data_IF_112932810342
#
_entry.id   IF_112932810342
#
_cell.length_a   1.000
_cell.length_b   1.000
_cell.length_c   1.000
_cell.angle_alpha   90.00
_cell.angle_beta   90.00
_cell.angle_gamma   90.00
#
_symmetry.space_group_name_H-M   'P 1'
#
loop_
_entity.id
_entity.type
_entity.pdbx_description
1 polymer ?
#
# COMPACT_ATOMS: atom_id res chain seq x y z
N UNK A 1 0.16 2.41 -2.39
CA UNK A 1 0.05 3.57 -2.77
C UNK A 1 1.13 3.75 -4.18
N UNK A 2 0.78 2.84 -5.07
CA UNK A 2 1.65 2.94 -5.90
C UNK A 2 3.46 3.27 -6.11
N UNK A 3 4.03 3.81 -6.88
CA UNK A 3 5.42 3.64 -6.78
C UNK A 3 5.59 4.78 -5.90
N UNK A 4 5.59 4.75 -4.35
CA UNK A 4 6.60 5.81 -3.56
C UNK A 4 8.06 5.57 -3.82
N UNK A 5 8.17 7.00 -4.19
CA UNK A 5 9.66 7.15 -3.72
C UNK A 5 10.27 7.50 -2.83
N UNK A 6 10.40 6.16 -2.02
CA UNK A 6 10.31 6.36 -0.11
C UNK A 6 12.08 6.15 -0.11
N UNK A 7 12.41 6.48 0.61
CA UNK A 7 14.15 6.32 1.10
C UNK A 7 14.70 4.79 1.01
N UNK A 8 13.43 4.10 -0.34
CA UNK A 8 14.50 2.23 -0.30
C UNK A 8 15.11 2.20 -1.52
N UNK A 9 15.29 3.44 -2.38
CA UNK A 9 16.26 3.42 -3.58
C UNK A 9 17.41 3.66 -3.25
N UNK A 10 17.81 4.50 -2.00
CA UNK A 10 19.03 5.42 -1.48
C UNK A 10 19.74 4.48 -1.07
N UNK A 11 19.58 3.45 -0.28
CA UNK A 11 20.09 2.73 0.35
C UNK A 11 20.84 1.08 0.10
N UNK A 12 20.77 0.77 -0.91
CA UNK A 12 21.55 0.10 -2.19
C UNK A 12 23.15 0.05 -1.72
N UNK A 13 23.85 -0.92 -1.82
CA UNK A 13 25.56 -0.79 -1.56
C UNK A 13 25.71 -0.14 -3.02
N UNK A 14 26.39 1.42 -2.45
CA UNK A 14 27.65 2.02 -3.35
C UNK A 14 28.05 1.69 -4.86
N UNK A 15 27.21 2.19 -5.96
CA UNK A 15 27.85 1.94 -7.34
C UNK A 15 29.43 2.41 -7.30
N UNK A 16 30.33 2.58 -6.42
CA UNK A 16 31.68 3.86 -6.39
C UNK A 16 31.39 5.09 -7.60
N UNK A 17 32.57 5.49 -7.96
CA UNK A 17 32.76 6.90 -8.88
C UNK A 17 31.68 6.65 -9.97
N UNK A 18 31.06 5.85 -10.32
CA UNK A 18 29.61 6.02 -11.30
C UNK A 18 28.57 6.75 -10.65
N UNK A 19 28.73 6.72 -9.12
CA UNK A 19 27.57 6.79 -8.28
C UNK A 19 27.66 8.94 -8.26
N UNK A 20 28.67 9.44 -9.18
CA UNK A 20 28.75 10.97 -9.25
C UNK A 20 27.94 10.91 -9.95
N UNK A 21 27.33 10.27 -10.87
CA UNK A 21 27.39 11.51 -12.60
C UNK A 21 25.04 10.34 -11.69
N UNK A 22 25.60 9.27 -11.67
CA UNK A 22 23.91 8.15 -12.01
C UNK A 22 23.15 9.22 -10.13
N UNK A 23 23.46 9.59 -9.24
CA UNK A 23 23.00 10.15 -8.05
C UNK A 23 22.04 11.54 -8.38
N UNK A 24 22.63 12.04 -8.69
CA UNK A 24 21.82 13.64 -9.39
C UNK A 24 21.08 13.16 -10.44
N UNK A 25 21.18 13.02 -11.43
CA UNK A 25 20.23 12.05 -12.86
C UNK A 25 19.15 11.22 -11.95
N UNK A 26 19.21 10.27 -10.90
CA UNK A 26 18.05 9.83 -10.06
C UNK A 26 17.43 10.50 -8.96
N UNK A 27 18.24 11.73 -8.40
CA UNK A 27 17.06 12.79 -7.89
C UNK A 27 16.33 13.47 -8.40
N UNK A 28 17.01 14.10 -9.92
CA UNK A 28 16.33 14.73 -11.04
C UNK A 28 14.90 13.46 -11.38
N UNK A 29 15.27 12.53 -11.55
CA UNK A 29 14.09 11.33 -11.96
C UNK A 29 13.30 11.31 -11.18
N UNK A 30 13.65 11.06 -9.92
CA UNK A 30 12.81 10.83 -8.64
C UNK A 30 11.78 12.14 -8.80
N UNK A 31 12.34 13.50 -8.51
CA UNK A 31 11.66 14.77 -8.82
C UNK A 31 10.38 14.97 -9.68
N UNK A 32 10.64 14.43 -11.00
CA UNK A 32 10.01 13.88 -11.72
C UNK A 32 8.70 13.03 -12.57
N UNK A 33 9.52 11.89 -11.84
CA UNK A 33 8.71 10.41 -11.40
C UNK A 33 8.49 10.18 -10.18
N UNK A 34 8.38 10.72 -9.14
CA UNK A 34 7.61 10.08 -7.72
C UNK A 34 6.91 11.05 -7.00
N UNK A 35 5.67 10.59 -7.06
CA UNK A 35 4.33 11.87 -6.45
C UNK A 35 4.49 12.01 -5.17
N UNK A 36 4.49 13.64 -4.64
CA UNK A 36 4.71 13.79 -3.14
C UNK A 36 4.25 13.07 -1.97
N UNK A 37 4.56 13.24 -0.88
CA UNK A 37 4.29 11.76 0.02
C UNK A 37 2.58 12.23 0.53
N UNK A 38 2.08 13.82 0.56
CA UNK A 38 0.76 14.55 0.13
C UNK A 38 -0.07 13.28 -0.72
N UNK A 39 0.19 13.39 -1.69
CA UNK A 39 -0.70 12.67 -2.82
C UNK A 39 -0.46 11.48 -2.93
N UNK A 40 0.61 10.41 -2.17
CA UNK A 40 1.00 9.33 -2.23
C UNK A 40 -0.01 8.37 -0.93
N UNK A 41 -0.09 9.40 -0.42
CA UNK A 41 -1.16 9.01 0.92
C UNK A 41 -2.49 9.43 0.67
N UNK A 42 -3.32 9.80 -0.78
CA UNK A 42 -4.51 10.37 -1.41
C UNK A 42 -5.10 8.58 -1.42
N UNK A 43 -4.77 8.00 -1.95
CA UNK A 43 -5.35 6.37 -1.82
C UNK A 43 -5.70 5.43 -0.63
N UNK A 44 -5.16 5.91 0.16
CA UNK A 44 -5.35 5.52 2.05
C UNK A 44 -6.44 6.18 2.54
N UNK A 45 -5.91 7.68 1.80
CA UNK A 45 -7.13 8.77 2.99
C UNK A 45 -9.02 8.29 2.27
N UNK A 46 -8.74 8.29 1.01
CA UNK A 46 -10.29 7.98 -0.18
C UNK A 46 -10.79 6.71 0.69
N UNK A 47 -9.96 5.93 1.00
CA UNK A 47 -10.31 4.33 0.89
C UNK A 47 -10.60 4.54 2.38
N UNK A 48 -10.53 5.18 3.28
CA UNK A 48 -10.77 5.55 4.76
C UNK A 48 -11.93 6.65 4.95
N UNK A 49 -12.58 7.42 4.06
CA UNK A 49 -13.09 8.10 4.08
C UNK A 49 -14.10 8.77 3.32
N UNK A 50 -14.13 7.96 1.75
CA UNK A 50 -15.18 8.69 1.28
C UNK A 50 -16.18 7.75 1.28
N UNK A 51 -17.24 8.37 1.18
CA UNK A 51 -19.08 7.49 1.37
C UNK A 51 -19.00 6.46 0.11
N UNK A 52 -18.25 6.15 -0.79
CA UNK A 52 -18.85 5.67 -1.76
C UNK A 52 -18.03 4.52 -1.71
N UNK A 53 -17.41 4.26 -0.96
CA UNK A 53 -16.23 3.17 -0.54
C UNK A 53 -17.07 1.93 0.23
N UNK A 54 -16.74 1.24 -0.81
CA UNK A 54 -17.26 -0.41 -0.25
C UNK A 54 -16.43 -1.05 0.66
N UNK A 55 -16.79 -2.68 1.10
CA UNK A 55 -15.74 -3.57 1.46
C UNK A 55 -15.75 -4.28 0.76
N UNK A 56 -14.10 -4.72 0.58
CA UNK A 56 -13.37 -4.87 -0.07
C UNK A 56 -13.00 -4.01 -1.21
N UNK A 57 -13.45 -2.92 -1.15
CA UNK A 57 -12.71 -2.43 -2.37
C UNK A 57 -11.39 -2.12 -2.69
N UNK A 58 -10.38 -1.99 -3.37
CA UNK A 58 -9.19 -1.61 -3.61
C UNK A 58 -8.65 -0.36 -4.54
N UNK A 59 -8.07 0.51 -3.65
CA UNK A 59 -7.77 1.56 -4.35
C UNK A 59 -5.84 2.03 -4.80
N UNK A 60 -6.29 2.33 -6.12
CA UNK A 60 -4.79 2.98 -5.97
C UNK A 60 -4.63 4.14 -6.96
N UNK A 61 -3.63 4.66 -7.51
CA UNK A 61 -3.40 6.07 -8.58
C UNK A 61 -3.90 5.75 -9.79
N UNK A 62 -4.79 6.54 -10.57
CA UNK A 62 -4.94 6.30 -11.78
C UNK A 62 -4.03 6.51 -12.89
N UNK A 63 -2.89 6.71 -12.63
CA UNK A 63 -1.77 6.71 -13.93
C UNK A 63 -0.80 5.30 -14.24
N UNK A 64 -0.28 5.39 -15.09
CA UNK A 64 0.81 4.19 -15.81
C UNK A 64 0.65 3.40 -14.88
N UNK A 65 0.63 1.83 -14.57
CA UNK A 65 0.99 1.35 -13.99
C UNK A 65 1.14 1.28 -12.33
N UNK A 66 -0.59 1.70 -12.11
CA UNK A 66 -0.80 2.34 -10.89
C UNK A 66 0.50 3.10 -10.28
N UNK A 67 1.27 3.61 -10.43
CA UNK A 67 2.55 4.05 -9.90
C UNK A 67 2.12 5.45 -9.18
N UNK A 68 1.22 6.36 -10.19
CA UNK A 68 1.17 7.44 -9.55
C UNK A 68 -0.47 8.17 -10.18
N UNK A 69 -0.89 9.53 -9.81
CA UNK A 69 -2.35 9.91 -9.94
C UNK A 69 -3.19 10.37 -9.05
N UNK A 70 -4.73 10.49 -9.20
CA UNK A 70 -5.67 10.55 -8.14
C UNK A 70 -6.18 9.34 -7.62
N UNK A 71 -6.97 9.24 -6.61
CA UNK A 71 -7.19 7.94 -5.82
C UNK A 71 -8.35 7.07 -7.29
N UNK A 72 -8.07 5.94 -7.41
CA UNK A 72 -9.35 5.54 -8.20
C UNK A 72 -9.20 3.70 -7.78
N UNK A 73 -10.75 3.72 -7.66
CA UNK A 73 -10.88 1.96 -7.85
C UNK A 73 -9.79 1.43 -9.13
N UNK A 74 -9.04 0.64 -8.77
CA UNK A 74 -8.27 -0.52 -9.44
C UNK A 74 -8.13 -2.18 -8.70
N UNK A 75 -7.78 -2.62 -10.14
CA UNK A 75 -7.87 -4.45 -9.72
C UNK A 75 -6.84 -4.95 -8.97
N UNK A 76 -7.36 -6.10 -8.16
CA UNK A 76 -6.19 -6.84 -7.62
C UNK A 76 -5.69 -8.18 -8.48
N UNK A 77 -4.30 -8.44 -8.09
CA UNK A 77 -3.83 -9.96 -8.91
C UNK A 77 -4.96 -11.29 -8.67
N UNK A 78 -5.02 -12.25 -9.47
CA UNK A 78 -6.59 -12.69 -9.27
C UNK A 78 -5.78 -14.02 -8.06
N UNK A 79 -4.58 -14.23 -7.90
CA UNK A 79 -4.14 -14.82 -6.56
C UNK A 79 -4.64 -14.11 -5.22
N UNK A 80 -4.97 -13.21 -5.31
CA UNK A 80 -5.08 -11.84 -4.29
C UNK A 80 -6.74 -11.72 -3.93
N UNK A 81 -7.52 -12.56 -5.56
CA UNK A 81 -8.65 -12.46 -4.97
C UNK A 81 -9.41 -14.05 -4.76
N UNK A 82 -8.25 -14.94 -4.52
CA UNK A 82 -8.86 -16.01 -4.26
C UNK A 82 -8.99 -16.25 -3.01
N UNK A 83 -10.59 -16.81 -2.52
CA UNK A 83 -11.42 -16.88 -1.27
C UNK A 83 -10.48 -17.89 -0.70
N UNK A 84 -10.48 -19.10 -0.98
CA UNK A 84 -9.95 -20.57 -0.38
C UNK A 84 -8.45 -20.11 0.19
N UNK A 85 -7.27 -19.34 -0.75
CA UNK A 85 -6.42 -18.77 0.05
C UNK A 85 -6.27 -18.03 0.60
N UNK A 86 -7.27 -16.61 1.20
CA UNK A 86 -7.54 -15.85 2.15
C UNK A 86 -7.92 -16.43 3.35
N UNK A 87 -8.88 -17.52 3.30
CA UNK A 87 -9.69 -18.24 4.45
C UNK A 87 -8.46 -18.75 5.21
N UNK A 88 -7.67 -19.53 4.05
CA UNK A 88 -6.56 -20.24 5.06
C UNK A 88 -5.43 -19.71 5.23
N UNK A 89 -4.77 -18.54 5.07
CA UNK A 89 -4.03 -17.40 5.26
C UNK A 89 -4.49 -16.89 6.83
N UNK A 90 -6.00 -16.78 7.04
CA UNK A 90 -7.02 -16.20 7.91
C UNK A 90 -6.68 -17.17 9.12
N UNK A 91 -7.29 -18.58 9.16
CA UNK A 91 -6.69 -19.25 9.96
C UNK A 91 -5.20 -19.48 10.48
N UNK A 92 -4.39 -19.91 9.77
CA UNK A 92 -2.98 -19.73 9.89
C UNK A 92 -2.50 -18.44 10.66
N UNK A 93 -3.12 -17.32 10.58
CA UNK A 93 -2.96 -16.23 10.98
C UNK A 93 -3.53 -15.88 12.73
N UNK A 94 -4.24 -16.50 12.72
CA UNK A 94 -5.26 -16.66 14.13
C UNK A 94 -4.54 -17.97 14.61
N UNK A 95 -4.17 -18.82 14.38
CA UNK A 95 -3.54 -20.20 14.96
C UNK A 95 -1.67 -19.42 15.78
N UNK A 96 -0.92 -18.40 14.47
CA UNK A 96 0.46 -18.19 14.30
C UNK A 96 0.10 -16.80 15.95
N UNK A 97 -0.53 -15.92 15.73
CA UNK A 97 -0.94 -14.68 16.90
C UNK A 97 -1.74 -15.49 18.04
N UNK A 98 -2.22 -16.59 17.89
CA UNK A 98 -3.29 -16.43 19.18
C UNK A 98 -4.42 -15.79 19.29
N UNK A 99 -4.77 -14.86 18.26
CA UNK A 99 -5.76 -14.10 18.17
C UNK A 99 -7.05 -14.53 17.74
N UNK A 100 -8.09 -14.72 17.92
CA UNK A 100 -9.52 -15.22 17.57
C UNK A 100 -10.36 -14.02 16.83
N UNK A 101 -10.70 -13.86 15.81
CA UNK A 101 -11.72 -12.32 15.37
C UNK A 101 -12.93 -12.78 16.02
N UNK A 102 -13.68 -14.17 15.78
CA UNK A 102 -15.09 -14.11 17.16
C UNK A 102 -15.15 -13.93 18.20
N UNK A 103 -13.81 -13.75 18.58
CA UNK A 103 -13.33 -13.47 20.18
C UNK A 103 -13.58 -12.30 20.43
N UNK A 104 -13.42 -10.82 19.58
CA UNK A 104 -13.22 -9.97 19.45
C UNK A 104 -14.56 -8.98 19.19
N UNK A 105 -15.79 -9.65 18.67
CA UNK A 105 -17.09 -9.04 18.56
C UNK A 105 -17.80 -9.32 19.36
N UNK A 106 -17.40 -9.56 20.91
CA UNK A 106 -17.60 -9.64 22.02
C UNK A 106 -18.21 -8.20 22.17
N UNK A 107 -19.64 -7.80 22.81
CA UNK A 107 -19.41 -6.64 23.02
C UNK A 107 -18.52 -6.05 23.75
N UNK A 108 -17.98 -4.47 23.32
CA UNK A 108 -16.93 -3.84 24.16
C UNK A 108 -18.22 -2.98 25.20
N UNK A 109 -17.57 -4.09 26.27
CA UNK A 109 -18.30 -3.47 27.73
C UNK A 109 -18.13 -1.64 27.89
N UNK A 110 -19.48 -1.40 28.09
CA UNK A 110 -19.08 0.63 27.71
C UNK A 110 -18.62 0.78 29.29
N UNK A 111 -17.28 1.26 28.53
CA UNK A 111 -16.28 2.05 30.32
C UNK A 111 -17.29 3.48 30.68
N UNK A 112 -17.83 3.18 31.56
CA UNK A 112 -18.97 4.13 31.87
C UNK A 112 -17.50 5.26 33.17
#
# INVERSE_FOLDING_TARGET
PGYASTNLQTNGPGIGALGVVVKPFMKVANVFLGQSDAKGALPSLYAATASDVKGNDYFGPDGIGEQRGHPTRVGRAARASDPAVAEKLWEVSEELTGVEFGALDAPVASAT
#
